data_IF_088100126189
#
_entry.id   IF_088100126189
#
_cell.length_a   1.000
_cell.length_b   1.000
_cell.length_c   1.000
_cell.angle_alpha   90.00
_cell.angle_beta   90.00
_cell.angle_gamma   90.00
#
_symmetry.space_group_name_H-M   'P 1'
#
loop_
_entity.id
_entity.type
_entity.pdbx_description
1 polymer ?
#
# COMPACT_ATOMS: atom_id res chain seq x y z
N UNK A 1 -27.02 -0.82 -2.07
CA UNK A 1 -26.99 -2.14 -3.07
C UNK A 1 -25.19 -2.65 -2.80
N UNK A 2 -24.87 -3.86 -3.80
CA UNK A 2 -23.92 -4.39 -3.36
C UNK A 2 -23.14 -4.11 -4.78
N UNK A 3 -21.91 -4.02 -5.19
CA UNK A 3 -21.19 -3.86 -5.74
C UNK A 3 -20.10 -4.79 -6.10
N UNK A 4 -19.94 -6.19 -6.59
CA UNK A 4 -18.50 -6.99 -7.09
C UNK A 4 -18.04 -6.57 -8.02
N UNK A 5 -16.59 -6.07 -7.87
CA UNK A 5 -15.85 -6.11 -9.20
C UNK A 5 -14.54 -7.13 -9.32
N UNK A 6 -14.34 -7.35 -10.69
CA UNK A 6 -13.10 -8.36 -10.97
C UNK A 6 -12.31 -7.89 -12.15
N UNK A 7 -11.39 -7.92 -12.31
CA UNK A 7 -9.91 -7.34 -13.08
C UNK A 7 -9.10 -8.40 -13.78
N UNK A 8 -9.10 -8.83 -14.98
CA UNK A 8 -8.04 -9.92 -15.27
C UNK A 8 -7.24 -8.93 -16.19
N UNK A 9 -5.76 -9.67 -16.47
CA UNK A 9 -5.27 -9.66 -17.75
C UNK A 9 -5.18 -11.10 -18.65
N UNK A 10 -5.36 -10.76 -19.44
CA UNK A 10 -5.57 -12.30 -20.60
C UNK A 10 -3.92 -12.49 -21.15
N UNK A 11 -3.52 -13.54 -21.78
CA UNK A 11 -2.30 -13.55 -22.01
C UNK A 11 -2.15 -12.72 -23.32
N UNK A 12 -2.89 -12.41 -23.60
CA UNK A 12 -2.60 -11.55 -25.01
C UNK A 12 -2.49 -10.04 -24.96
N UNK A 13 -2.28 -9.91 -24.02
CA UNK A 13 -2.26 -8.53 -23.20
C UNK A 13 -3.33 -7.61 -23.15
N UNK A 14 -4.71 -7.94 -23.05
CA UNK A 14 -5.52 -7.30 -22.97
C UNK A 14 -6.33 -7.22 -21.54
N UNK A 15 -6.47 -5.98 -21.03
CA UNK A 15 -6.92 -6.34 -19.64
C UNK A 15 -8.52 -6.61 -19.52
N UNK A 16 -8.60 -6.89 -19.39
CA UNK A 16 -10.64 -7.43 -19.09
C UNK A 16 -11.60 -6.81 -17.65
N UNK A 17 -12.48 -6.09 -17.43
CA UNK A 17 -12.72 -5.59 -15.97
C UNK A 17 -14.25 -5.76 -16.26
N UNK A 18 -14.88 -5.61 -14.87
CA UNK A 18 -16.12 -6.13 -14.97
C UNK A 18 -16.63 -6.09 -13.57
N UNK A 19 -18.11 -6.03 -12.97
CA UNK A 19 -18.88 -5.89 -11.84
C UNK A 19 -20.26 -6.29 -12.00
N UNK A 20 -20.66 -6.61 -10.62
CA UNK A 20 -22.07 -7.08 -10.67
C UNK A 20 -22.69 -6.46 -9.65
N UNK A 21 -23.80 -5.90 -9.93
CA UNK A 21 -24.78 -5.32 -8.85
C UNK A 21 -25.64 -6.09 -8.37
N UNK A 22 -25.81 -6.28 -6.92
CA UNK A 22 -26.54 -7.09 -6.41
C UNK A 22 -27.16 -6.12 -5.35
N UNK A 23 -28.71 -6.43 -4.69
CA UNK A 23 -29.51 -5.89 -3.56
C UNK A 23 -28.78 -7.12 -2.72
N UNK A 24 -29.79 -6.85 -1.37
CA UNK A 24 -29.34 -7.49 0.17
C UNK A 24 -30.42 -8.78 -0.52
N UNK A 25 -31.50 -9.10 -1.12
CA UNK A 25 -31.59 -10.46 -1.35
C UNK A 25 -31.01 -11.40 -2.27
N UNK A 26 -29.91 -10.64 -2.74
CA UNK A 26 -29.30 -11.21 -4.50
C UNK A 26 -29.48 -10.72 -5.80
N UNK A 27 -30.61 -10.38 -6.24
CA UNK A 27 -31.22 -10.43 -7.22
C UNK A 27 -29.95 -9.66 -7.83
N UNK A 28 -29.96 -9.56 -8.93
CA UNK A 28 -29.08 -8.57 -9.95
C UNK A 28 -29.57 -7.63 -10.28
N UNK A 29 -29.18 -6.46 -10.49
CA UNK A 29 -29.63 -5.36 -10.81
C UNK A 29 -28.98 -4.40 -12.15
N UNK A 30 -27.71 -5.18 -12.20
CA UNK A 30 -26.81 -4.43 -13.21
C UNK A 30 -25.79 -5.32 -13.37
N UNK A 31 -24.75 -5.81 -14.43
CA UNK A 31 -24.04 -6.36 -14.96
C UNK A 31 -23.12 -5.22 -16.00
N UNK A 32 -21.83 -5.39 -15.90
CA UNK A 32 -21.15 -4.95 -16.83
C UNK A 32 -19.85 -5.17 -17.27
N UNK A 33 -19.29 -5.60 -18.48
CA UNK A 33 -18.23 -6.06 -18.79
C UNK A 33 -17.79 -5.27 -19.71
N UNK A 34 -15.90 -5.34 -19.99
CA UNK A 34 -15.84 -4.23 -20.83
C UNK A 34 -13.86 -4.59 -20.94
N UNK A 35 -13.05 -4.59 -22.15
CA UNK A 35 -12.46 -5.19 -22.42
C UNK A 35 -11.58 -3.73 -22.66
N UNK A 36 -10.21 -3.69 -22.10
CA UNK A 36 -9.31 -2.56 -22.56
C UNK A 36 -7.65 -3.21 -22.47
N UNK A 37 -8.03 -2.87 -24.29
CA UNK A 37 -6.39 -3.85 -25.11
C UNK A 37 -5.10 -3.25 -24.71
N UNK A 38 -5.27 -1.53 -24.04
CA UNK A 38 -4.17 -0.55 -23.52
C UNK A 38 -3.47 -0.90 -22.33
N UNK A 39 -4.05 -1.36 -21.27
CA UNK A 39 -4.00 -1.38 -19.81
C UNK A 39 -3.63 -2.91 -19.25
N UNK A 40 -2.65 -3.04 -19.16
CA UNK A 40 -1.51 -4.68 -18.71
C UNK A 40 -1.46 -4.17 -16.70
N UNK A 41 -2.21 -3.04 -16.18
CA UNK A 41 -1.98 -3.12 -14.74
C UNK A 41 -3.16 -3.31 -14.25
N UNK A 42 -3.39 -4.61 -13.72
CA UNK A 42 -4.35 -5.38 -12.96
C UNK A 42 -4.88 -4.08 -12.04
N UNK A 43 -4.36 -3.24 -10.99
CA UNK A 43 -4.46 -2.10 -10.04
C UNK A 43 -5.45 -1.31 -10.80
N UNK A 44 -4.67 -0.85 -12.09
CA UNK A 44 -5.66 0.19 -12.25
C UNK A 44 -6.67 -0.60 -12.93
N UNK A 45 -6.56 -1.57 -13.84
CA UNK A 45 -8.06 -2.30 -14.20
C UNK A 45 -9.07 -2.05 -13.39
N UNK A 46 -9.03 -2.67 -11.95
CA UNK A 46 -9.57 -3.02 -11.11
C UNK A 46 -9.97 -1.51 -10.55
N UNK A 47 -9.60 -0.50 -10.36
CA UNK A 47 -9.78 0.99 -10.06
C UNK A 47 -10.90 1.34 -11.37
N UNK A 48 -10.50 1.20 -12.52
CA UNK A 48 -11.57 1.44 -13.99
C UNK A 48 -12.55 1.24 -13.78
N UNK A 49 -12.69 -0.63 -13.12
CA UNK A 49 -13.58 -1.10 -12.71
C UNK A 49 -14.41 -0.62 -11.92
N UNK A 50 -13.82 -0.23 -10.59
CA UNK A 50 -14.81 0.69 -9.62
C UNK A 50 -15.48 1.23 -10.36
N UNK A 51 -14.85 2.60 -10.97
CA UNK A 51 -15.43 3.89 -11.99
C UNK A 51 -16.32 3.81 -12.79
N UNK A 52 -16.51 2.33 -13.73
CA UNK A 52 -17.57 2.15 -14.24
C UNK A 52 -18.98 1.18 -13.60
N UNK A 53 -18.26 0.57 -12.41
CA UNK A 53 -19.53 0.18 -12.05
C UNK A 53 -20.31 1.02 -10.69
N UNK A 54 -19.44 2.41 -10.29
CA UNK A 54 -20.11 3.28 -9.76
C UNK A 54 -21.11 4.07 -10.78
N UNK A 55 -20.64 4.69 -12.29
CA UNK A 55 -21.30 4.94 -12.81
C UNK A 55 -22.71 4.84 -13.58
N UNK A 56 -22.59 2.80 -13.32
CA UNK A 56 -23.82 2.29 -13.63
C UNK A 56 -24.43 2.24 -12.42
N UNK A 57 -24.16 1.82 -11.19
CA UNK A 57 -24.64 2.21 -10.02
C UNK A 57 -25.83 3.66 -9.58
N UNK A 58 -25.20 4.53 -10.28
CA UNK A 58 -25.46 5.98 -10.63
C UNK A 58 -27.22 5.98 -11.45
N UNK A 59 -26.83 5.28 -12.65
CA UNK A 59 -27.88 5.12 -13.69
C UNK A 59 -28.54 4.16 -13.53
N UNK A 60 -28.72 3.48 -12.30
CA UNK A 60 -29.61 2.31 -11.81
C UNK A 60 -30.17 3.34 -10.66
N UNK A 61 -29.99 4.23 -10.40
CA UNK A 61 -30.84 5.57 -9.18
C UNK A 61 -30.50 4.99 -7.50
N UNK A 62 -29.31 4.23 -7.65
CA UNK A 62 -28.53 3.74 -6.28
C UNK A 62 -27.92 4.64 -5.74
N UNK A 63 -28.67 5.28 -4.48
CA UNK A 63 -27.82 6.36 -3.36
C UNK A 63 -27.26 5.55 -2.29
N UNK A 64 -27.19 4.54 -2.41
CA UNK A 64 -26.07 3.70 -0.92
C UNK A 64 -25.47 2.92 -1.80
N UNK A 65 -24.53 2.67 -2.32
CA UNK A 65 -23.39 1.16 -2.72
C UNK A 65 -22.61 0.98 -1.78
N UNK A 66 -22.36 -0.43 -1.65
CA UNK A 66 -21.05 -1.04 -1.28
C UNK A 66 -20.41 -1.52 -1.96
N UNK A 67 -18.86 -1.05 -2.21
CA UNK A 67 -18.16 -1.28 -3.43
C UNK A 67 -17.04 -2.32 -2.61
N UNK A 68 -17.09 -3.43 -3.36
CA UNK A 68 -15.99 -4.61 -2.92
C UNK A 68 -14.88 -5.00 -4.11
N UNK A 69 -14.08 -4.69 -3.62
CA UNK A 69 -12.36 -4.92 -4.74
C UNK A 69 -11.86 -6.04 -4.12
N UNK A 70 -10.65 -6.61 -4.46
CA UNK A 70 -9.70 -7.38 -4.23
C UNK A 70 -8.22 -6.70 -4.09
N UNK A 71 -7.94 -5.53 -4.46
CA UNK A 71 -7.02 -4.60 -4.44
C UNK A 71 -7.09 -3.89 -3.17
N UNK A 72 -6.59 -4.27 -2.16
CA UNK A 72 -6.56 -3.62 -0.84
C UNK A 72 -5.71 -1.97 -1.21
N UNK A 73 -4.89 -2.05 -2.43
CA UNK A 73 -4.36 -0.87 -2.36
C UNK A 73 -5.40 0.32 -3.46
N UNK A 74 -6.11 -0.53 -4.21
CA UNK A 74 -7.92 0.73 -4.10
C UNK A 74 -8.05 1.18 -3.49
N UNK A 75 -8.85 0.05 -2.42
CA UNK A 75 -9.96 0.44 -1.27
C UNK A 75 -9.61 1.39 -0.55
N UNK A 76 -7.79 1.41 0.20
CA UNK A 76 -7.35 2.23 1.06
C UNK A 76 -6.51 3.36 0.36
N UNK A 77 -6.84 3.74 -1.35
CA UNK A 77 -6.20 5.02 -1.89
C UNK A 77 -7.86 5.37 -1.81
N UNK A 78 -9.13 4.93 -2.02
CA UNK A 78 -10.19 5.08 -2.23
C UNK A 78 -11.05 6.03 -0.71
N UNK A 79 -10.49 5.35 0.50
CA UNK A 79 -10.92 5.86 1.83
C UNK A 79 -9.72 6.99 2.36
N UNK A 80 -8.53 7.17 2.09
CA UNK A 80 -7.50 7.87 2.54
C UNK A 80 -7.60 9.26 2.02
N UNK A 81 -8.12 9.85 0.91
CA UNK A 81 -8.03 10.99 0.44
C UNK A 81 -6.94 11.10 0.06
N UNK A 82 -5.61 10.39 -0.22
CA UNK A 82 -4.44 10.78 -0.66
C UNK A 82 -3.92 11.20 -1.90
N UNK A 83 -3.43 12.78 -1.88
CA UNK A 83 -3.34 13.06 -3.38
C UNK A 83 -1.25 12.59 -3.67
N UNK A 84 -2.01 12.04 -4.56
CA UNK A 84 -0.24 11.44 -4.77
C UNK A 84 -0.65 11.58 -6.40
N UNK A 85 0.77 11.71 -7.03
CA UNK A 85 1.02 12.36 -8.71
C UNK A 85 0.87 10.75 -9.76
N UNK A 86 -0.11 10.15 -9.82
CA UNK A 86 -0.39 8.80 -10.12
C UNK A 86 -1.51 8.69 -11.30
N UNK A 87 -1.95 7.98 -12.01
CA UNK A 87 -2.73 8.03 -12.10
C UNK A 87 -4.01 7.25 -12.17
N UNK A 88 -3.52 6.27 -10.93
CA UNK A 88 -4.12 5.65 -9.98
C UNK A 88 -4.98 6.48 -9.37
N UNK A 89 -4.37 7.99 -8.61
CA UNK A 89 -5.14 8.95 -7.78
C UNK A 89 -6.01 9.64 -8.43
N UNK A 90 -5.69 9.60 -9.63
CA UNK A 90 -6.85 10.83 -10.99
C UNK A 90 -7.72 10.39 -11.09
N UNK A 91 -7.94 8.95 -11.29
CA UNK A 91 -9.20 7.44 -11.17
C UNK A 91 -9.80 8.12 -9.56
N UNK A 92 -9.19 7.48 -8.99
CA UNK A 92 -9.93 7.55 -7.00
C UNK A 92 -10.55 8.99 -7.12
N UNK A 93 -9.99 9.73 -7.60
CA UNK A 93 -10.45 11.14 -7.04
C UNK A 93 -11.69 11.50 -7.97
N UNK A 94 -11.95 10.88 -8.97
CA UNK A 94 -13.10 10.83 -10.24
C UNK A 94 -14.20 9.95 -9.64
N UNK A 95 -13.76 9.36 -8.72
CA UNK A 95 -14.60 8.00 -8.07
C UNK A 95 -15.19 8.82 -6.72
N UNK A 96 -14.27 9.30 -5.79
CA UNK A 96 -14.84 10.28 -5.24
C UNK A 96 -15.58 11.29 -5.30
N UNK A 97 -15.55 12.00 -6.43
CA UNK A 97 -16.09 12.61 -6.95
C UNK A 97 -17.58 13.02 -7.20
N UNK A 98 -17.38 11.34 -7.69
CA UNK A 98 -18.89 10.95 -8.54
C UNK A 98 -19.61 10.52 -7.10
N UNK A 99 -19.54 10.16 -6.19
CA UNK A 99 -19.82 9.34 -5.07
C UNK A 99 -19.86 9.89 -3.73
N UNK A 100 -20.95 10.68 -3.06
CA UNK A 100 -20.95 11.06 -1.59
C UNK A 100 -21.72 10.30 -0.60
N UNK A 101 -22.14 9.30 -1.11
CA UNK A 101 -22.73 7.89 0.08
C UNK A 101 -22.57 6.89 -0.46
N UNK A 102 -21.26 6.43 -1.06
CA UNK A 102 -20.74 5.32 -1.49
C UNK A 102 -19.67 4.64 0.05
N UNK A 103 -19.83 3.28 0.50
CA UNK A 103 -18.64 2.73 1.02
C UNK A 103 -18.04 1.64 0.42
N UNK A 104 -16.88 1.75 0.72
CA UNK A 104 -15.65 0.97 -0.37
C UNK A 104 -14.96 0.07 1.05
N UNK A 105 -15.43 -1.28 1.07
CA UNK A 105 -15.21 -2.46 1.76
C UNK A 105 -13.69 -3.16 0.67
N UNK A 106 -12.69 -4.09 1.73
CA UNK A 106 -12.47 -4.87 0.96
C UNK A 106 -13.30 -5.89 0.63
N UNK A 107 -13.48 -7.30 -0.31
CA UNK A 107 -13.87 -8.18 -0.56
C UNK A 107 -13.85 -9.36 0.74
N UNK A 108 -14.89 -9.67 1.24
CA UNK A 108 -14.50 -10.78 2.48
C UNK A 108 -13.85 -12.03 1.65
N UNK A 109 -12.46 -11.91 2.65
CA UNK A 109 -11.85 -13.02 2.29
C UNK A 109 -12.77 -14.75 2.19
N UNK A 110 -12.75 -15.35 1.10
CA UNK A 110 -13.87 -16.43 0.66
C UNK A 110 -13.74 -17.37 1.70
N UNK A 111 -14.38 -18.00 2.34
CA UNK A 111 -14.75 -18.85 3.64
C UNK A 111 -13.73 -20.24 3.03
N UNK A 112 -13.16 -21.07 3.92
CA UNK A 112 -12.29 -22.57 3.56
C UNK A 112 -13.49 -23.46 2.73
N UNK A 113 -13.19 -23.70 1.39
CA UNK A 113 -14.37 -24.73 0.75
C UNK A 113 -14.70 -25.82 1.59
N UNK A 114 -13.79 -26.31 2.84
CA UNK A 114 -13.99 -27.88 3.03
C UNK A 114 -13.32 -28.88 2.39
N UNK A 115 -12.44 -28.57 1.05
CA UNK A 115 -11.83 -29.89 0.09
C UNK A 115 -10.21 -29.51 0.55
N UNK A 116 -9.85 -30.84 0.59
CA UNK A 116 -8.68 -31.18 0.91
C UNK A 116 -7.38 -30.45 0.07
N UNK A 117 -8.09 -29.88 -1.09
CA UNK A 117 -6.58 -29.51 -1.77
C UNK A 117 -7.25 -28.20 -2.84
N UNK A 118 -6.60 -27.23 -3.37
CA UNK A 118 -6.81 -25.87 -3.66
C UNK A 118 -6.54 -24.61 -2.39
N UNK A 119 -6.85 -23.21 -2.78
CA UNK A 119 -6.23 -21.92 -2.61
C UNK A 119 -6.97 -22.16 -1.32
N UNK A 120 -8.25 -22.38 -1.44
CA UNK A 120 -8.93 -21.89 0.16
C UNK A 120 -9.67 -23.50 0.49
N UNK A 121 -8.72 -24.15 0.74
CA UNK A 121 -9.03 -25.77 0.98
C UNK A 121 -8.49 -25.36 2.99
N UNK A 122 -9.22 -26.74 3.42
CA UNK A 122 -9.29 -26.76 4.72
C UNK A 122 -10.41 -26.49 4.74
N UNK A 123 -10.98 -27.32 6.66
CA UNK A 123 -12.32 -27.35 7.28
C UNK A 123 -12.91 -25.79 7.39
N UNK A 124 -14.42 -25.79 7.32
CA UNK A 124 -14.87 -24.53 7.33
C UNK A 124 -14.74 -23.93 9.12
N UNK A 125 -14.08 -23.06 9.09
CA UNK A 125 -13.64 -22.06 10.71
C UNK A 125 -14.03 -20.87 10.35
N UNK A 126 -15.01 -20.52 11.80
CA UNK A 126 -15.01 -19.19 11.62
C UNK A 126 -13.86 -18.35 12.52
N UNK A 127 -13.26 -17.65 11.71
CA UNK A 127 -11.62 -17.01 12.54
C UNK A 127 -12.17 -16.03 13.50
N UNK A 128 -11.92 -16.06 14.89
CA UNK A 128 -12.24 -15.28 16.10
C UNK A 128 -11.03 -14.21 16.02
N UNK A 129 -11.23 -12.95 15.63
CA UNK A 129 -10.30 -11.63 15.94
C UNK A 129 -9.86 -11.93 17.67
N UNK A 130 -8.55 -12.33 17.29
CA UNK A 130 -7.81 -12.34 18.88
C UNK A 130 -6.98 -11.10 19.33
N UNK A 131 -7.19 -11.00 20.30
CA UNK A 131 -6.14 -9.43 21.01
C UNK A 131 -5.07 -9.84 20.82
N UNK A 132 -4.11 -8.75 20.37
CA UNK A 132 -2.89 -9.19 19.86
C UNK A 132 -1.87 -9.05 21.11
N UNK A 133 -1.22 -10.26 21.12
CA UNK A 133 -0.76 -10.54 22.58
C UNK A 133 0.94 -9.58 23.12
N UNK A 134 1.27 -9.84 24.18
CA UNK A 134 1.99 -8.38 24.30
C UNK A 134 3.42 -9.23 24.05
N UNK A 135 3.81 -10.52 24.13
CA UNK A 135 5.16 -10.85 23.01
C UNK A 135 5.19 -10.58 21.76
N UNK A 136 4.17 -10.09 20.95
CA UNK A 136 4.30 -9.50 19.72
C UNK A 136 4.72 -7.89 19.52
N UNK A 137 4.69 -7.43 20.51
CA UNK A 137 5.12 -6.06 21.05
C UNK A 137 6.40 -6.23 21.21
N UNK A 138 7.44 -6.87 20.97
CA UNK A 138 8.99 -7.00 21.59
C UNK A 138 9.60 -6.91 20.02
N UNK A 139 10.57 -5.57 20.14
CA UNK A 139 11.41 -5.00 19.42
C UNK A 139 10.41 -2.96 19.39
N UNK A 140 9.30 -3.09 19.30
CA UNK A 140 8.62 -1.55 18.99
C UNK A 140 9.53 -0.89 19.75
N UNK A 141 10.09 0.88 19.71
CA UNK A 141 10.82 1.88 20.54
C UNK A 141 9.65 2.58 21.25
N UNK A 142 9.99 2.55 22.67
CA UNK A 142 9.27 3.49 23.08
C UNK A 142 10.00 5.37 23.18
N UNK A 143 9.57 6.35 23.40
CA UNK A 143 9.14 7.69 23.16
C UNK A 143 10.78 8.11 24.29
N UNK A 144 11.03 7.26 25.56
CA UNK A 144 11.52 6.67 26.00
C UNK A 144 13.21 6.68 25.42
N UNK A 145 13.05 5.10 24.84
CA UNK A 145 13.90 4.46 24.51
C UNK A 145 14.80 5.35 23.08
N UNK A 146 13.72 5.58 22.48
CA UNK A 146 13.93 6.59 21.35
C UNK A 146 15.33 8.12 21.67
N UNK A 147 14.11 8.76 22.85
CA UNK A 147 15.36 9.92 23.22
C UNK A 147 16.61 9.53 23.56
N UNK A 148 16.43 8.28 24.52
CA UNK A 148 18.15 7.76 25.13
C UNK A 148 19.05 7.22 23.50
N UNK A 149 18.48 6.72 23.03
CA UNK A 149 19.40 6.39 21.54
C UNK A 149 19.82 7.40 20.91
N UNK A 150 18.90 8.61 20.26
CA UNK A 150 19.42 10.11 20.36
C UNK A 150 20.92 10.59 20.79
N UNK A 151 20.66 10.77 22.35
CA UNK A 151 21.38 11.44 23.19
C UNK A 151 22.78 10.48 22.77
N UNK A 152 22.67 9.35 23.03
CA UNK A 152 23.93 8.69 22.83
C UNK A 152 24.68 8.79 21.92
N UNK A 153 23.42 8.66 20.31
CA UNK A 153 24.00 8.73 19.07
C UNK A 153 24.71 10.31 18.89
N UNK A 154 24.81 11.56 19.42
CA UNK A 154 25.21 12.46 19.76
C UNK A 154 26.25 12.83 20.71
N UNK A 155 26.60 12.30 21.38
CA UNK A 155 27.93 11.80 22.65
C UNK A 155 29.00 10.91 21.85
N UNK A 156 27.98 10.05 21.11
CA UNK A 156 29.51 8.85 21.01
C UNK A 156 29.64 8.98 19.90
N UNK A 157 28.57 9.90 18.51
CA UNK A 157 29.26 9.96 17.17
C UNK A 157 28.84 8.75 16.25
N UNK A 158 29.37 8.68 15.40
CA UNK A 158 29.58 7.78 14.35
C UNK A 158 30.85 6.84 13.82
N UNK A 159 30.37 5.31 13.99
CA UNK A 159 31.35 4.26 14.08
C UNK A 159 32.02 4.67 12.57
N UNK A 160 33.63 4.40 12.85
CA UNK A 160 34.52 4.58 11.44
C UNK A 160 33.75 4.14 9.91
N UNK A 161 32.89 3.23 10.22
CA UNK A 161 32.83 2.39 8.71
C UNK A 161 31.29 2.84 8.37
N UNK A 162 30.61 3.80 9.37
CA UNK A 162 29.79 4.53 8.86
C UNK A 162 29.74 5.71 8.38
N UNK A 163 30.87 6.55 9.13
CA UNK A 163 31.45 7.87 8.27
C UNK A 163 31.89 7.33 6.78
N UNK A 164 32.54 6.38 6.54
CA UNK A 164 32.99 5.82 5.29
C UNK A 164 31.54 5.70 4.67
N UNK A 165 29.94 4.83 4.81
CA UNK A 165 28.96 5.00 4.49
C UNK A 165 28.65 6.28 3.47
N UNK A 166 28.55 7.35 4.79
CA UNK A 166 28.36 8.70 4.53
C UNK A 166 29.17 9.69 3.07
N UNK A 167 30.11 9.01 3.18
CA UNK A 167 31.25 9.43 2.12
C UNK A 167 30.55 9.46 1.08
N UNK A 168 30.43 7.72 0.98
CA UNK A 168 30.03 7.49 -0.65
C UNK A 168 28.67 7.86 -1.25
N UNK A 169 27.79 8.02 0.24
CA UNK A 169 26.78 8.40 0.03
C UNK A 169 26.34 10.10 -0.59
N UNK A 170 27.35 10.99 0.19
CA UNK A 170 27.62 12.39 -0.22
C UNK A 170 28.28 12.14 -1.91
N UNK A 171 28.75 11.07 -2.06
CA UNK A 171 29.27 11.08 -3.64
C UNK A 171 28.20 10.39 -4.50
N UNK A 172 27.12 10.04 -4.18
CA UNK A 172 26.04 9.10 -4.79
C UNK A 172 26.42 7.95 -5.56
N UNK A 173 27.25 7.27 -4.73
CA UNK A 173 27.51 6.24 -4.80
C UNK A 173 27.13 4.70 -4.34
N UNK A 174 25.78 4.47 -4.00
CA UNK A 174 24.35 3.96 -3.12
C UNK A 174 25.07 2.36 -3.27
N UNK A 175 25.40 2.47 -4.49
CA UNK A 175 25.80 0.50 -4.70
C UNK A 175 27.08 0.28 -3.96
N UNK A 176 27.81 0.91 -3.97
CA UNK A 176 29.18 0.84 -3.11
C UNK A 176 29.00 0.93 -1.89
N UNK A 177 28.31 1.78 -1.35
CA UNK A 177 27.89 1.81 -0.01
C UNK A 177 26.99 0.67 0.55
N UNK A 178 26.06 -0.11 -0.01
CA UNK A 178 25.61 -0.82 0.39
C UNK A 178 26.69 -1.85 0.38
N UNK A 179 27.40 -2.19 -0.87
CA UNK A 179 28.36 -3.17 -0.90
C UNK A 179 28.98 -3.39 0.64
N UNK A 180 29.62 -2.08 1.00
CA UNK A 180 30.13 -1.76 1.86
C UNK A 180 29.38 -2.22 3.51
N UNK A 181 28.29 -1.58 3.61
CA UNK A 181 27.06 -2.15 4.68
C UNK A 181 27.10 -3.25 5.08
N UNK A 182 26.97 -4.40 3.71
CA UNK A 182 27.06 -5.55 3.27
C UNK A 182 27.77 -6.29 3.87
N UNK A 183 29.03 -6.25 3.78
CA UNK A 183 30.83 -6.88 4.04
C UNK A 183 30.42 -6.48 5.77
N UNK A 184 30.14 -5.16 6.19
CA UNK A 184 30.19 -5.26 7.41
C UNK A 184 29.22 -5.86 8.77
N UNK A 185 28.12 -5.99 8.23
CA UNK A 185 26.72 -6.01 8.86
C UNK A 185 26.15 -7.61 8.21
N UNK A 186 27.28 -8.27 7.04
CA UNK A 186 26.57 -9.21 7.01
C UNK A 186 25.22 -9.64 5.92
N UNK A 187 24.37 -9.58 6.11
CA UNK A 187 22.49 -9.29 5.70
C UNK A 187 22.58 -8.19 4.96
N UNK A 188 21.74 -8.41 3.89
CA UNK A 188 21.25 -7.29 2.43
C UNK A 188 20.25 -6.56 3.13
N UNK A 189 19.30 -7.46 4.29
CA UNK A 189 18.63 -6.53 4.72
C UNK A 189 18.66 -5.74 5.34
N UNK A 190 19.80 -6.04 6.55
CA UNK A 190 20.68 -5.19 7.25
C UNK A 190 21.55 -3.92 6.93
N UNK A 191 21.95 -4.34 6.12
CA UNK A 191 23.04 -3.23 5.02
C UNK A 191 22.17 -2.06 4.22
N UNK A 192 20.70 -2.81 4.05
CA UNK A 192 19.76 -1.95 3.14
C UNK A 192 19.30 -0.69 4.31
N UNK A 193 18.65 -1.51 5.70
CA UNK A 193 18.21 -0.75 6.49
C UNK A 193 19.38 0.44 7.02
N UNK A 194 20.61 -0.20 6.97
CA UNK A 194 21.62 0.79 7.86
C UNK A 194 22.17 1.86 6.75
N UNK A 195 21.96 1.55 5.56
CA UNK A 195 21.98 2.66 4.58
C UNK A 195 20.92 3.79 4.39
N UNK A 196 19.74 3.55 4.46
CA UNK A 196 18.77 3.75 4.58
C UNK A 196 18.98 5.41 6.04
N UNK A 197 19.04 4.36 6.83
CA UNK A 197 19.65 5.55 8.55
C UNK A 197 20.90 6.36 7.87
N UNK A 198 21.63 6.01 7.49
CA UNK A 198 22.75 7.17 7.24
C UNK A 198 22.29 8.80 5.81
N UNK A 199 21.31 8.19 5.35
CA UNK A 199 20.64 8.61 4.16
C UNK A 199 19.84 10.06 4.63
N UNK A 200 19.30 9.10 5.82
CA UNK A 200 18.48 10.21 6.59
C UNK A 200 19.31 10.91 7.29
N UNK A 201 20.16 10.87 8.27
CA UNK A 201 21.29 11.46 8.88
C UNK A 201 21.75 12.55 8.05
N UNK A 202 22.20 12.49 6.30
CA UNK A 202 23.04 13.35 5.79
C UNK A 202 21.66 14.13 5.63
N UNK A 203 20.44 13.63 5.09
CA UNK A 203 19.06 14.91 5.04
C UNK A 203 18.81 15.38 6.48
N UNK A 204 18.86 15.09 7.17
CA UNK A 204 19.10 15.90 8.41
C UNK A 204 20.31 17.19 8.56
N UNK A 205 21.36 16.59 8.22
CA UNK A 205 22.69 17.24 8.26
C UNK A 205 22.22 18.74 7.40
N UNK A 206 22.13 18.42 5.96
CA UNK A 206 21.47 19.46 5.59
C UNK A 206 20.20 20.16 5.63
N UNK A 207 19.27 19.58 6.31
CA UNK A 207 18.32 20.51 6.75
C UNK A 207 18.83 21.33 7.34
N UNK A 208 19.63 20.94 8.66
CA UNK A 208 20.21 22.24 9.71
C UNK A 208 21.20 23.02 9.11
N UNK A 209 21.73 23.09 8.32
CA UNK A 209 22.98 23.74 8.01
C UNK A 209 22.27 24.59 6.71
N UNK A 210 21.37 25.13 6.38
CA UNK A 210 20.63 25.58 5.35
C UNK A 210 20.30 26.59 6.48
N UNK A 211 19.67 26.45 7.46
CA UNK A 211 19.01 27.43 8.99
C UNK A 211 20.11 28.60 8.98
N UNK A 212 21.09 28.26 9.38
CA UNK A 212 22.05 28.74 9.71
C UNK A 212 22.68 29.74 8.64
N UNK A 213 22.50 29.62 7.32
CA UNK A 213 23.58 30.38 6.25
C UNK A 213 22.10 31.90 5.89
N UNK A 214 21.27 32.13 6.44
CA UNK A 214 20.36 32.84 6.30
C UNK A 214 20.17 34.22 7.57
N UNK A 215 20.92 34.01 9.07
CA UNK A 215 21.07 34.61 9.78
C UNK A 215 22.28 35.78 10.10
N UNK A 216 22.81 35.95 8.65
CA UNK A 216 23.85 36.82 8.50
C UNK A 216 23.50 37.72 7.39
#
# INVERSE_FOLDING_TARGET
MKLNIDASVKTSGEGALGGVIRDSEGIIHGVFMASTPALKDVTLLEALAVKKGVEMARRLGVEELEVESDSKLVIDMLNSNCVHRSLLSSICNTISDACVGFSYGMAPKQPSTGLFVGLNKGHVVTKKELAPRPSDRKGKTSKRVHFVRSLIREVAGFAPYEKRITELLKVGKDKRALKVAKRKLGTHKRAKKKREEMSNVLRKMRAGGGGEKKKA
#
